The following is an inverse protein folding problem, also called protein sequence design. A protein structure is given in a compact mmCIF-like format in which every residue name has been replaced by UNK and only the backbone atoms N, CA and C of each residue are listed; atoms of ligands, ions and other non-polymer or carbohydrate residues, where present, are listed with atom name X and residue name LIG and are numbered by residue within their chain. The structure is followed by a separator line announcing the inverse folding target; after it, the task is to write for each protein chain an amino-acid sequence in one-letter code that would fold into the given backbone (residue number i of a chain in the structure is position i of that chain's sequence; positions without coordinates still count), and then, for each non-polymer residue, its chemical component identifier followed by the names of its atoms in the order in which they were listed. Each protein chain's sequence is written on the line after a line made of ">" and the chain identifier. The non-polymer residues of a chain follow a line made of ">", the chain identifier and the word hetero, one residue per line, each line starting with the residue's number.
data_IF_131520053124
#
_entry.id   IF_131520053124
#
_cell.length_a   1.000
_cell.length_b   1.000
_cell.length_c   1.000
_cell.angle_alpha   90.00
_cell.angle_beta   90.00
_cell.angle_gamma   90.00
#
_symmetry.space_group_name_H-M   'P 1'
#
loop_
_entity.id
_entity.type
_entity.pdbx_description
1 polymer ?
#
# COMPACT_ATOMS: atom_id res chain seq x y z
N UNK A 1 0.53 -16.20 47.97
CA UNK A 1 -0.10 -15.11 48.28
C UNK A 1 0.68 -13.99 49.33
N UNK A 2 0.93 -13.02 48.99
CA UNK A 2 1.68 -11.80 49.54
C UNK A 2 2.05 -10.91 48.77
N UNK A 3 1.71 -10.10 48.12
CA UNK A 3 2.01 -9.42 47.28
C UNK A 3 1.25 -7.81 46.86
N UNK A 4 0.63 -8.16 47.12
CA UNK A 4 -1.13 -6.94 47.13
C UNK A 4 -1.16 -6.11 48.32
N UNK A 5 -0.53 -5.22 48.95
CA UNK A 5 -0.09 -4.21 50.29
C UNK A 5 0.35 -3.41 50.46
N UNK A 6 1.03 -2.85 49.43
CA UNK A 6 2.01 -1.73 49.17
C UNK A 6 1.81 -0.99 47.76
N UNK A 7 0.42 0.17 47.41
CA UNK A 7 0.20 1.14 46.67
C UNK A 7 -1.05 2.19 47.44
N UNK A 8 -0.45 2.77 48.68
CA UNK A 8 -1.25 3.84 49.15
C UNK A 8 0.35 4.78 48.62
N UNK A 9 -0.07 5.96 47.79
CA UNK A 9 1.04 7.15 48.21
C UNK A 9 0.19 7.85 47.08
N UNK A 10 -0.39 8.88 48.11
CA UNK A 10 -0.19 10.04 47.29
C UNK A 10 0.91 10.59 47.19
N UNK A 11 1.54 10.96 46.10
CA UNK A 11 2.52 12.23 45.88
C UNK A 11 2.44 12.53 44.20
N UNK A 12 2.62 14.12 44.45
CA UNK A 12 2.12 14.87 43.14
C UNK A 12 3.24 14.85 41.65
N UNK A 13 4.25 13.70 42.59
CA UNK A 13 5.29 13.33 41.37
C UNK A 13 4.72 12.44 40.39
N UNK A 14 4.58 12.22 39.54
CA UNK A 14 4.53 10.87 38.14
C UNK A 14 5.70 9.95 38.10
N UNK A 15 5.40 9.30 39.11
CA UNK A 15 6.59 8.53 39.00
C UNK A 15 6.05 7.16 38.65
N UNK A 16 6.64 6.62 37.07
CA UNK A 16 5.32 5.45 36.66
C UNK A 16 5.65 4.29 37.89
N UNK A 17 4.62 3.18 37.71
CA UNK A 17 4.63 2.31 38.08
C UNK A 17 5.59 1.37 37.76
N UNK A 18 5.92 1.40 36.34
CA UNK A 18 7.56 1.13 35.89
C UNK A 18 8.86 0.89 36.36
N UNK A 19 8.88 2.08 37.19
CA UNK A 19 10.07 2.05 37.79
C UNK A 19 10.45 1.31 38.94
N UNK A 20 9.24 1.13 39.23
CA UNK A 20 9.98 0.36 40.99
C UNK A 20 9.72 -1.22 40.08
N UNK A 21 9.81 -1.85 39.09
CA UNK A 21 9.60 -3.34 38.56
C UNK A 21 10.77 -3.73 38.65
N UNK A 22 11.07 -4.88 38.49
CA UNK A 22 12.43 -6.05 38.60
C UNK A 22 13.13 -5.75 37.01
N UNK A 23 14.64 -5.56 36.41
CA UNK A 23 15.07 -5.59 35.36
C UNK A 23 13.96 -6.77 34.41
N UNK A 24 13.46 -7.84 34.69
CA UNK A 24 13.03 -8.71 33.83
C UNK A 24 11.37 -8.33 33.54
N UNK A 25 10.60 -8.30 34.28
CA UNK A 25 9.22 -7.84 34.27
C UNK A 25 9.41 -6.43 33.22
N UNK A 26 10.23 -5.07 33.13
CA UNK A 26 10.08 -3.89 32.39
C UNK A 26 10.88 -4.61 31.04
N UNK A 27 11.63 -5.70 30.99
CA UNK A 27 12.11 -6.19 29.65
C UNK A 27 11.20 -6.96 29.10
N UNK A 28 9.89 -7.90 29.98
CA UNK A 28 9.10 -8.62 29.65
C UNK A 28 7.95 -7.17 28.95
N UNK A 29 7.59 -6.31 29.38
CA UNK A 29 6.51 -5.35 29.03
C UNK A 29 7.09 -4.87 27.53
N UNK A 30 8.57 -4.05 27.97
CA UNK A 30 9.05 -3.66 26.77
C UNK A 30 9.01 -4.64 25.26
N UNK A 31 8.70 -6.26 25.38
CA UNK A 31 8.91 -7.21 24.32
C UNK A 31 7.13 -7.08 24.26
N UNK A 32 6.69 -7.24 25.33
CA UNK A 32 4.95 -7.92 24.90
C UNK A 32 4.56 -5.97 24.10
N UNK A 33 4.99 -4.93 23.99
CA UNK A 33 4.44 -3.70 23.87
C UNK A 33 5.45 -3.97 22.08
N UNK A 34 6.34 -4.01 22.20
CA UNK A 34 7.30 -4.17 20.58
C UNK A 34 6.48 -5.17 19.91
N UNK A 35 5.94 -6.47 20.64
CA UNK A 35 4.86 -7.46 19.79
C UNK A 35 4.25 -7.03 19.21
N UNK A 36 3.10 -6.21 20.43
CA UNK A 36 2.08 -5.76 19.95
C UNK A 36 2.45 -4.81 18.85
N UNK A 37 2.78 -3.87 19.10
CA UNK A 37 3.01 -2.73 18.44
C UNK A 37 3.67 -2.94 16.53
N UNK A 38 4.27 -4.66 16.32
CA UNK A 38 5.16 -5.22 15.62
C UNK A 38 3.57 -6.13 14.79
N UNK A 39 2.50 -6.43 15.76
CA UNK A 39 1.54 -7.48 14.94
C UNK A 39 0.31 -6.29 14.85
N UNK A 40 0.46 -5.33 15.55
CA UNK A 40 -0.59 -4.05 15.08
C UNK A 40 -0.26 -3.32 13.48
N UNK A 41 1.26 -3.29 13.02
CA UNK A 41 1.54 -3.25 11.89
C UNK A 41 1.56 -4.70 10.80
N UNK A 42 1.40 -5.53 11.16
CA UNK A 42 1.74 -6.53 10.35
C UNK A 42 0.40 -7.09 9.66
N UNK A 43 0.07 -6.96 8.17
CA UNK A 43 -0.94 -7.46 7.70
C UNK A 43 -1.13 -8.98 7.86
N UNK A 44 -2.19 -8.97 7.69
CA UNK A 44 -2.23 -10.68 8.45
C UNK A 44 -2.53 -11.27 6.78
N UNK A 45 -2.40 -10.74 5.56
CA UNK A 45 -1.81 -11.37 4.46
C UNK A 45 -0.20 -10.89 3.67
N UNK A 46 0.55 -11.49 3.65
CA UNK A 46 1.95 -11.72 3.06
C UNK A 46 1.87 -10.48 1.82
N UNK A 47 2.81 -9.91 1.31
CA UNK A 47 2.70 -9.28 -0.34
C UNK A 47 3.12 -10.26 -1.06
N UNK A 48 3.83 -11.72 -0.56
CA UNK A 48 3.93 -13.10 -1.67
C UNK A 48 2.35 -13.37 -2.01
N UNK A 49 1.49 -13.64 -0.89
CA UNK A 49 0.18 -14.47 -0.87
C UNK A 49 -0.44 -13.19 -1.62
N UNK A 50 -0.50 -11.79 -1.37
CA UNK A 50 -1.44 -10.84 -2.52
C UNK A 50 -0.84 -11.55 -4.00
N UNK A 51 0.09 -11.33 -4.30
CA UNK A 51 0.46 -11.56 -5.43
C UNK A 51 0.06 -12.87 -6.12
N UNK A 52 0.76 -14.08 -5.11
CA UNK A 52 -0.30 -15.04 -6.09
C UNK A 52 -1.27 -15.00 -6.17
N UNK A 53 -2.13 -14.52 -5.34
CA UNK A 53 -4.03 -14.67 -5.64
C UNK A 53 -4.27 -13.56 -6.64
N UNK A 54 -3.55 -12.38 -6.68
CA UNK A 54 -3.74 -11.82 -7.98
C UNK A 54 -3.48 -12.32 -9.13
N UNK A 55 -2.19 -13.25 -9.37
CA UNK A 55 -1.37 -13.84 -10.70
C UNK A 55 -2.64 -14.74 -11.11
N UNK A 56 -3.43 -15.34 -10.30
CA UNK A 56 -4.74 -16.46 -11.13
C UNK A 56 -5.29 -15.72 -11.88
N UNK A 57 -5.74 -14.48 -11.97
CA UNK A 57 -6.34 -13.66 -12.74
C UNK A 57 -5.60 -13.25 -13.60
N UNK A 58 -4.31 -13.46 -13.69
CA UNK A 58 -3.31 -12.53 -14.78
C UNK A 58 -1.85 -14.06 -15.53
N UNK A 59 -2.76 -14.97 -16.13
CA UNK A 59 -1.99 -15.88 -16.95
C UNK A 59 -1.24 -15.18 -18.34
N UNK A 60 -2.31 -15.15 -19.37
CA UNK A 60 -2.49 -14.47 -20.15
C UNK A 60 -1.48 -13.69 -20.74
N UNK A 61 -0.78 -13.98 -21.17
CA UNK A 61 0.88 -13.04 -21.68
C UNK A 61 0.30 -11.55 -22.47
N UNK A 62 -0.88 -11.78 -23.35
CA UNK A 62 -1.51 -10.61 -23.43
C UNK A 62 -2.22 -9.76 -22.40
N UNK A 63 -2.72 -10.33 -21.77
CA UNK A 63 -3.70 -9.41 -20.77
C UNK A 63 -2.59 -9.07 -20.04
N UNK A 64 -1.67 -9.79 -19.17
CA UNK A 64 0.01 -8.91 -18.41
C UNK A 64 0.67 -7.82 -18.88
N UNK A 65 0.55 -7.88 -20.65
CA UNK A 65 1.10 -6.56 -20.71
C UNK A 65 0.17 -5.42 -21.13
N UNK A 66 -1.26 -5.87 -21.60
CA UNK A 66 -2.30 -4.58 -21.06
C UNK A 66 -1.78 -3.51 -19.86
N UNK A 67 -2.19 -4.88 -18.94
CA UNK A 67 -2.19 -4.28 -17.73
C UNK A 67 -0.95 -4.04 -17.21
N UNK A 68 0.36 -3.68 -17.65
CA UNK A 68 1.97 -3.61 -17.73
C UNK A 68 1.73 -2.03 -18.03
N UNK A 69 0.73 -1.83 -19.10
CA UNK A 69 0.29 -0.41 -19.56
C UNK A 69 -0.98 -0.07 -18.72
N UNK A 70 -2.31 -0.18 -18.75
CA UNK A 70 -3.00 0.23 -18.60
C UNK A 70 -2.76 0.83 -16.66
N UNK A 71 -2.59 -0.02 -16.11
CA UNK A 71 -2.03 0.09 -14.26
C UNK A 71 -1.53 1.33 -14.18
N UNK A 72 -0.18 1.50 -14.94
CA UNK A 72 0.38 2.83 -14.77
C UNK A 72 -0.40 4.12 -14.68
N UNK A 73 -1.15 4.02 -16.32
CA UNK A 73 -1.98 5.12 -16.70
C UNK A 73 -3.30 5.21 -15.67
N UNK A 74 -3.81 4.11 -15.47
CA UNK A 74 -5.00 4.48 -14.25
C UNK A 74 -4.41 5.11 -13.18
N UNK A 75 -2.99 4.95 -12.86
CA UNK A 75 -2.86 5.69 -11.37
C UNK A 75 -2.34 7.08 -12.01
N UNK A 76 -1.65 7.51 -12.86
CA UNK A 76 -0.93 8.79 -13.00
C UNK A 76 -2.79 9.14 -13.60
N UNK A 77 -3.62 9.34 -14.06
CA UNK A 77 -5.05 9.50 -13.91
C UNK A 77 -5.38 10.07 -13.08
N UNK A 78 -5.03 8.80 -11.70
CA UNK A 78 -5.94 9.07 -10.67
C UNK A 78 -5.03 10.15 -9.63
N UNK A 79 -3.84 9.89 -9.83
CA UNK A 79 -2.83 11.49 -9.11
C UNK A 79 -3.26 12.79 -9.61
N UNK A 80 -3.72 12.59 -11.12
CA UNK A 80 -3.70 13.66 -11.64
C UNK A 80 -5.51 14.41 -11.52
N UNK A 81 -6.30 13.39 -11.05
CA UNK A 81 -7.42 14.04 -10.79
C UNK A 81 -7.98 14.63 -9.01
N UNK A 82 -6.95 13.74 -8.17
CA UNK A 82 -6.85 14.61 -7.00
C UNK A 82 -5.97 15.26 -7.20
N UNK A 83 -4.93 15.65 -7.63
CA UNK A 83 -4.06 17.01 -7.69
C UNK A 83 -4.95 18.61 -8.13
N UNK A 84 -6.25 17.99 -9.08
CA UNK A 84 -7.01 18.86 -10.04
C UNK A 84 -8.24 19.33 -8.87
N UNK A 85 -8.12 18.31 -7.77
CA UNK A 85 -9.58 18.59 -7.08
C UNK A 85 -9.13 19.39 -6.03
N UNK A 86 -7.91 18.65 -5.09
CA UNK A 86 -7.22 19.88 -4.46
C UNK A 86 -5.79 18.72 -3.55
N UNK A 87 -4.70 19.39 -4.32
CA UNK A 87 -3.35 18.82 -3.82
C UNK A 87 -2.94 18.64 -1.85
N UNK A 88 -3.83 18.92 -1.48
CA UNK A 88 -4.04 18.42 -0.01
C UNK A 88 -4.51 17.01 0.36
N UNK A 89 -5.69 17.03 -0.52
CA UNK A 89 -5.81 15.53 -0.81
C UNK A 89 -5.44 14.46 -1.49
N UNK A 90 -4.51 15.21 -2.63
CA UNK A 90 -3.58 14.01 -3.08
C UNK A 90 -2.37 14.05 -2.18
N UNK A 91 -2.18 14.49 -1.47
CA UNK A 91 -0.91 14.28 -0.17
C UNK A 91 -1.15 13.44 0.56
N UNK A 92 -2.60 13.44 1.06
CA UNK A 92 -3.46 13.12 2.42
C UNK A 92 -3.49 11.08 1.76
N UNK A 93 -4.05 11.07 0.41
CA UNK A 93 -4.25 10.09 0.44
C UNK A 93 -3.13 9.22 -0.46
N UNK A 94 -1.87 10.07 -0.97
CA UNK A 94 -0.50 9.80 -1.49
C UNK A 94 -0.22 9.42 -0.04
N UNK A 95 -0.18 9.57 1.03
CA UNK A 95 0.73 9.69 2.58
C UNK A 95 0.32 8.21 2.76
N UNK A 96 -1.35 7.76 2.84
CA UNK A 96 -2.14 6.44 2.86
C UNK A 96 -1.59 5.28 2.08
N UNK A 97 -1.16 5.52 0.83
CA UNK A 97 -1.34 4.29 -0.03
C UNK A 97 0.55 4.28 0.19
N UNK A 98 1.23 5.19 0.74
CA UNK A 98 2.33 4.66 0.59
C UNK A 98 2.72 4.13 1.89
N UNK A 99 2.13 4.42 3.30
CA UNK A 99 1.76 3.87 4.02
C UNK A 99 1.70 2.58 4.10
N UNK A 100 0.52 1.90 3.18
CA UNK A 100 0.11 0.74 2.79
C UNK A 100 1.21 -0.07 2.29
N UNK A 101 2.11 0.83 1.15
CA UNK A 101 3.22 -0.10 0.80
C UNK A 101 4.24 -0.39 1.42
N UNK A 102 4.59 0.74 2.37
CA UNK A 102 5.35 0.24 3.32
C UNK A 102 5.41 -0.67 4.77
N UNK A 103 3.83 -1.02 5.09
CA UNK A 103 3.70 -2.04 5.83
C UNK A 103 3.64 -3.83 4.82
N UNK A 104 3.83 -3.53 4.02
CA UNK A 104 3.69 -4.88 2.88
C UNK A 104 5.08 -4.88 2.56
N UNK A 105 6.14 -3.86 1.94
CA UNK A 105 7.77 -4.42 1.61
C UNK A 105 8.33 -2.65 1.58
N UNK A 106 9.62 -2.46 2.94
CA UNK A 106 10.03 -1.23 2.36
C UNK A 106 10.65 -1.41 0.85
N UNK A 107 11.08 -2.22 -0.07
CA UNK A 107 11.65 -2.19 -1.34
C UNK A 107 10.11 -1.52 -2.30
N UNK A 108 8.94 -2.13 -1.53
CA UNK A 108 8.23 -1.50 -2.55
C UNK A 108 7.25 -0.02 -2.27
N UNK A 109 7.96 0.09 -0.77
CA UNK A 109 7.25 2.17 -0.81
C UNK A 109 7.92 2.76 -0.96
N UNK A 110 9.75 2.54 -1.35
CA UNK A 110 11.15 3.38 -2.20
C UNK A 110 10.36 3.42 -3.77
N UNK A 111 10.03 1.77 -4.62
CA UNK A 111 9.46 1.98 -5.74
C UNK A 111 8.47 3.15 -6.06
N UNK A 112 7.18 2.95 -5.16
CA UNK A 112 5.79 3.31 -5.39
C UNK A 112 5.98 5.05 -5.27
N UNK A 113 6.76 5.46 -4.14
CA UNK A 113 7.43 6.56 -3.47
C UNK A 113 7.76 7.26 -5.20
N UNK A 114 8.87 6.73 -5.54
CA UNK A 114 9.79 6.94 -7.02
C UNK A 114 8.43 7.72 -7.98
N UNK A 115 7.41 6.17 -8.28
CA UNK A 115 6.49 6.46 -9.37
C UNK A 115 5.61 7.29 -8.99
N UNK A 116 4.98 7.81 -7.61
CA UNK A 116 4.39 8.91 -7.20
C UNK A 116 4.88 10.17 -7.89
N UNK A 117 6.26 10.34 -7.29
CA UNK A 117 6.59 11.69 -7.49
C UNK A 117 7.05 12.31 -9.22
N UNK A 118 7.29 10.36 -9.81
CA UNK A 118 7.01 10.93 -11.44
C UNK A 118 5.64 11.16 -11.86
N UNK A 119 4.93 10.80 -11.14
CA UNK A 119 3.23 11.13 -11.74
C UNK A 119 2.84 12.65 -11.30
N UNK A 120 3.63 12.35 -9.82
CA UNK A 120 3.20 14.18 -9.59
C UNK A 120 4.02 15.33 -10.83
N UNK A 121 4.87 15.09 -11.20
CA UNK A 121 5.96 15.72 -12.11
C UNK A 121 5.08 15.58 -13.28
N UNK A 122 4.78 14.92 -13.95
CA UNK A 122 4.25 14.53 -15.15
C UNK A 122 2.69 15.52 -14.96
N UNK A 123 1.86 15.48 -14.28
CA UNK A 123 0.53 15.95 -13.92
C UNK A 123 1.34 17.51 -14.25
N UNK A 124 1.91 17.53 -12.80
CA UNK A 124 2.58 19.52 -12.96
C UNK A 124 2.62 20.04 -14.32
N UNK A 125 3.71 19.50 -15.16
CA UNK A 125 4.48 19.61 -16.52
C UNK A 125 3.31 19.82 -17.77
N UNK A 126 2.12 19.11 -17.67
CA UNK A 126 1.50 19.16 -18.41
C UNK A 126 -0.33 19.46 -18.34
N UNK A 127 -0.73 20.84 -19.09
CA UNK A 127 -1.83 21.47 -19.08
C UNK A 127 -3.13 20.80 -19.14
N UNK A 128 -3.64 19.44 -19.02
CA UNK A 128 -4.42 18.89 -18.96
C UNK A 128 -5.51 18.86 -18.07
N UNK A 129 -6.61 19.68 -18.80
CA UNK A 129 -8.29 20.04 -17.73
C UNK A 129 -8.52 18.31 -17.40
N UNK A 130 -9.25 18.88 -16.43
CA UNK A 130 -10.37 17.49 -15.75
C UNK A 130 -10.70 16.71 -16.63
N UNK A 131 -11.19 17.00 -17.34
CA UNK A 131 -12.01 16.10 -18.61
C UNK A 131 -11.28 15.54 -19.39
N UNK A 132 -10.03 15.70 -19.77
CA UNK A 132 -8.97 14.92 -20.13
C UNK A 132 -8.35 13.74 -19.85
N UNK A 133 -8.45 14.04 -18.34
CA UNK A 133 -7.91 13.07 -17.58
C UNK A 133 -8.73 11.79 -17.15
N UNK A 134 -10.31 12.07 -17.03
CA UNK A 134 -11.44 11.41 -17.39
C UNK A 134 -11.23 10.45 -18.38
N UNK A 135 -10.95 11.17 -19.35
CA UNK A 135 -10.67 10.32 -20.99
C UNK A 135 -10.00 9.07 -20.98
N UNK A 136 -8.66 9.47 -20.20
CA UNK A 136 -7.70 8.63 -20.47
C UNK A 136 -7.91 7.99 -19.62
N UNK A 137 -8.31 7.98 -18.24
CA UNK A 137 -8.93 7.45 -17.03
C UNK A 137 -9.75 5.93 -17.73
N UNK A 138 -10.96 6.26 -18.46
CA UNK A 138 -11.74 5.70 -18.81
C UNK A 138 -11.27 4.93 -20.03
N UNK A 139 -10.39 5.40 -20.91
CA UNK A 139 -9.66 4.55 -22.12
C UNK A 139 -8.69 3.79 -21.45
N UNK A 140 -8.17 3.36 -20.72
CA UNK A 140 -6.94 2.92 -20.22
C UNK A 140 -7.98 2.17 -19.17
N UNK A 141 -9.15 2.25 -18.45
CA UNK A 141 -10.30 1.20 -18.02
C UNK A 141 -11.00 0.35 -18.69
N UNK A 142 -11.32 0.76 -20.11
CA UNK A 142 -11.38 -0.14 -21.32
C UNK A 142 -10.38 -1.21 -21.71
N UNK A 143 -9.12 -0.49 -21.85
CA UNK A 143 -8.19 -1.38 -21.80
C UNK A 143 -8.20 -2.90 -20.94
N UNK A 144 -7.93 -2.21 -19.69
CA UNK A 144 -8.21 -3.86 -18.54
C UNK A 144 -9.31 -4.21 -18.80
N UNK A 145 -10.72 -3.99 -19.18
CA UNK A 145 -11.34 -5.15 -18.96
C UNK A 145 -11.51 -5.65 -20.84
N UNK A 146 -10.91 -5.50 -21.42
CA UNK A 146 -10.37 -5.98 -22.77
C UNK A 146 -9.12 -7.04 -22.39
N UNK A 147 -8.17 -7.05 -21.47
CA UNK A 147 -7.39 -7.84 -21.17
C UNK A 147 -8.06 -8.67 -20.33
N UNK A 148 -9.08 -8.45 -19.08
CA UNK A 148 -9.89 -9.74 -18.55
C UNK A 148 -10.77 -10.12 -19.62
N UNK A 149 -11.39 -9.72 -20.51
CA UNK A 149 -12.18 -10.46 -21.01
C UNK A 149 -11.35 -11.63 -22.16
N UNK A 150 -10.03 -10.87 -22.26
CA UNK A 150 -8.91 -12.05 -23.53
C UNK A 150 -8.52 -13.21 -22.32
N UNK A 151 -8.52 -12.87 -21.01
CA UNK A 151 -8.04 -13.82 -20.09
C UNK A 151 -9.01 -14.78 -19.62
N UNK A 152 -10.69 -14.23 -20.15
CA UNK A 152 -11.73 -15.05 -19.26
C UNK A 152 -11.70 -14.76 -17.57
N UNK A 153 -11.16 -14.48 -17.15
CA UNK A 153 -11.56 -14.40 -15.37
C UNK A 153 -11.67 -12.79 -15.47
N UNK A 154 -12.16 -12.51 -14.08
CA UNK A 154 -12.94 -11.61 -13.67
C UNK A 154 -11.86 -10.33 -13.15
N UNK A 155 -11.94 -9.04 -13.12
CA UNK A 155 -11.13 -8.55 -12.62
C UNK A 155 -10.56 -8.47 -10.28
N UNK A 156 -9.69 -8.70 -9.97
CA UNK A 156 -9.48 -9.38 -8.87
C UNK A 156 -10.32 -7.85 -7.50
N UNK A 157 -9.82 -6.68 -8.68
CA UNK A 157 -10.63 -5.73 -7.51
C UNK A 157 -12.21 -6.41 -6.98
N UNK A 158 -12.77 -6.92 -7.98
CA UNK A 158 -14.45 -6.82 -8.03
C UNK A 158 -14.62 -7.96 -6.34
N UNK A 159 -13.32 -8.74 -6.33
CA UNK A 159 -13.41 -9.79 -5.24
C UNK A 159 -12.96 -9.15 -3.60
N UNK A 160 -11.78 -8.61 -4.00
CA UNK A 160 -11.39 -7.07 -3.08
C UNK A 160 -11.11 -5.60 -3.69
N UNK A 161 -11.62 -4.62 -2.75
CA UNK A 161 -10.64 -3.19 -3.51
C UNK A 161 -9.29 -3.07 -3.38
N UNK A 162 -9.02 -3.66 -2.08
CA UNK A 162 -7.45 -3.58 -2.23
C UNK A 162 -6.03 -4.13 -3.34
N UNK A 163 -7.21 -5.50 -4.26
CA UNK A 163 -6.15 -5.95 -5.48
C UNK A 163 -6.22 -4.28 -6.53
N UNK A 164 -7.07 -2.97 -6.00
CA UNK A 164 -6.68 -1.94 -6.79
C UNK A 164 -5.01 -0.96 -6.45
N UNK A 165 -4.36 -1.93 -5.02
CA UNK A 165 -3.33 -1.30 -5.00
C UNK A 165 -2.18 -2.81 -4.86
N UNK A 166 -2.41 -3.75 -5.25
CA UNK A 166 -2.10 -5.16 -5.46
C UNK A 166 -1.48 -4.74 -7.06
N UNK A 167 -2.22 -4.86 -8.23
CA UNK A 167 -2.05 -4.54 -9.16
C UNK A 167 -1.03 -3.71 -9.20
N UNK A 168 -0.52 -1.75 -8.94
CA UNK A 168 0.38 -1.43 -9.20
C UNK A 168 1.97 -1.80 -9.30
N UNK A 169 1.59 -2.44 -7.62
CA UNK A 169 2.67 -3.07 -7.03
C UNK A 169 3.32 -4.44 -7.97
N UNK A 170 2.55 -5.46 -8.03
CA UNK A 170 2.91 -6.42 -9.04
C UNK A 170 3.82 -5.86 -10.46
N UNK A 171 3.26 -4.43 -11.13
CA UNK A 171 3.81 -3.94 -12.22
C UNK A 171 5.16 -2.74 -11.51
N UNK A 172 5.41 -2.52 -10.45
CA UNK A 172 6.92 -2.07 -10.14
C UNK A 172 7.53 -3.10 -9.86
N UNK A 173 7.14 -4.44 -9.25
CA UNK A 173 7.84 -5.81 -8.45
C UNK A 173 8.28 -6.30 -9.96
N UNK A 174 7.69 -6.69 -11.00
CA UNK A 174 8.02 -6.92 -12.30
C UNK A 174 9.12 -5.69 -12.90
N UNK A 175 9.38 -5.27 -12.88
CA UNK A 175 10.62 -4.28 -13.05
C UNK A 175 11.38 -3.71 -12.50
N UNK A 176 11.57 -3.67 -10.94
CA UNK A 176 12.82 -4.20 -10.32
C UNK A 176 13.40 -5.51 -10.44
N UNK A 177 12.17 -6.26 -10.09
CA UNK A 177 12.83 -8.17 -10.60
C UNK A 177 12.65 -8.70 -12.02
N UNK A 178 13.63 -7.99 -12.72
CA UNK A 178 13.34 -8.33 -13.90
C UNK A 178 13.14 -10.55 -13.70
N UNK A 179 12.36 -10.93 -14.50
CA UNK A 179 12.34 -12.20 -14.78
C UNK A 179 13.71 -13.06 -14.62
N UNK A 180 13.33 -13.88 -13.53
CA UNK A 180 14.50 -14.82 -13.91
C UNK A 180 14.56 -15.77 -14.48
N UNK A 181 14.52 -15.78 -15.98
CA UNK A 181 14.62 -16.32 -16.86
C UNK A 181 13.46 -16.77 -17.82
N UNK A 182 13.18 -16.58 -19.22
CA UNK A 182 12.41 -17.21 -19.69
C UNK A 182 12.28 -18.91 -19.99
#
# INVERSE_FOLDING_TARGET
>A
MRWLSICNIKTTHRISCLDFLPKCAKLAIISYEKDFVMAMFKSNKTLASWLTDYAVSHRNPTNKKIHFVCVPVIFLTIVALFWLINPFLLLAVALGVLWFYARLSWSLFIAMSVFVAICVAIVASIPIHFGGWIAVFVLAWIGQFIGHKIEGAKPSFFEDVQFLLIGPAWVALSLIKKPINK
#
